data_IF_256317821967
#
_entry.id   IF_256317821967
#
_cell.length_a   1.000
_cell.length_b   1.000
_cell.length_c   1.000
_cell.angle_alpha   90.00
_cell.angle_beta   90.00
_cell.angle_gamma   90.00
#
_symmetry.space_group_name_H-M   'P 1'
#
loop_
_entity.id
_entity.type
_entity.pdbx_description
1 polymer ?
#
# COMPACT_ATOMS: atom_id res chain seq x y z
N UNK A 1 -12.66 7.77 5.96
CA UNK A 1 -11.62 7.51 5.92
C UNK A 1 -10.88 7.37 4.46
N UNK A 2 -10.15 8.20 4.25
CA UNK A 2 -9.53 7.89 2.67
C UNK A 2 -7.80 7.35 2.83
N UNK A 3 -7.33 7.59 1.70
CA UNK A 3 -6.01 6.82 1.39
C UNK A 3 -5.28 7.33 2.43
N UNK A 4 -4.84 8.54 2.74
CA UNK A 4 -3.95 9.51 3.00
C UNK A 4 -4.09 9.40 4.81
N UNK A 5 -5.23 8.47 5.13
CA UNK A 5 -5.67 8.31 6.63
C UNK A 5 -4.68 7.46 6.95
N UNK A 6 -4.47 6.20 6.18
CA UNK A 6 -4.08 4.91 6.10
C UNK A 6 -2.63 4.89 6.11
N UNK A 7 -1.91 6.13 5.69
CA UNK A 7 -0.84 5.71 5.21
C UNK A 7 0.39 5.50 6.53
N UNK A 8 -0.25 6.13 7.68
CA UNK A 8 0.96 5.89 8.94
C UNK A 8 0.82 4.31 9.28
N UNK A 9 -0.20 3.62 9.11
CA UNK A 9 -0.76 2.56 9.47
C UNK A 9 0.01 1.75 8.94
N UNK A 10 -0.01 1.70 7.97
CA UNK A 10 0.94 0.95 6.75
C UNK A 10 2.48 1.16 6.61
N UNK A 11 2.82 2.77 6.57
CA UNK A 11 3.82 2.95 6.38
C UNK A 11 4.69 2.54 7.78
N UNK A 12 3.99 2.00 9.28
CA UNK A 12 4.80 1.53 10.02
C UNK A 12 4.76 0.02 9.91
N UNK A 13 4.43 -0.25 8.75
CA UNK A 13 4.46 -2.26 8.41
C UNK A 13 5.38 -2.20 6.99
N UNK A 14 5.62 -1.42 6.18
CA UNK A 14 5.06 -1.54 4.77
C UNK A 14 6.35 0.03 4.61
N UNK A 15 7.28 1.09 4.80
CA UNK A 15 7.58 2.10 4.83
C UNK A 15 7.33 2.42 3.39
N UNK A 16 7.80 1.66 2.15
CA UNK A 16 7.84 1.78 0.99
C UNK A 16 6.05 2.17 0.89
N UNK A 17 5.37 0.84 0.83
CA UNK A 17 3.55 0.81 0.35
C UNK A 17 3.11 1.99 1.12
N UNK A 18 3.60 2.38 2.15
CA UNK A 18 3.25 3.39 2.83
C UNK A 18 2.91 4.79 1.98
N UNK A 19 4.39 5.12 1.70
CA UNK A 19 4.65 6.45 0.66
C UNK A 19 3.93 6.46 -0.40
N UNK A 20 3.92 5.60 -0.90
CA UNK A 20 2.92 5.28 -2.06
C UNK A 20 1.76 5.19 -2.27
N UNK A 21 1.10 4.46 -1.47
CA UNK A 21 -0.73 4.84 -0.85
C UNK A 21 -0.28 6.19 -0.55
N UNK A 22 0.21 7.10 0.04
CA UNK A 22 -0.31 8.44 0.18
C UNK A 22 -0.11 9.46 -1.11
N UNK A 23 0.86 8.69 -2.06
CA UNK A 23 1.10 9.81 -3.66
C UNK A 23 0.02 9.37 -4.26
N UNK A 24 0.36 10.25 -5.18
CA UNK A 24 -0.67 10.28 -6.82
C UNK A 24 -0.78 8.76 -7.04
N UNK A 25 -0.20 7.67 -6.84
CA UNK A 25 -0.51 6.11 -7.23
C UNK A 25 -1.10 5.57 -6.31
N UNK A 26 -1.57 6.29 -5.24
CA UNK A 26 -2.02 5.72 -3.78
C UNK A 26 -4.00 4.55 -4.28
N UNK A 27 -4.16 4.91 -5.45
CA UNK A 27 -5.31 4.23 -5.66
C UNK A 27 -4.82 2.75 -6.49
N UNK A 28 -3.75 2.91 -6.96
CA UNK A 28 -3.01 1.82 -7.60
C UNK A 28 -3.06 0.48 -6.79
N UNK A 29 -2.01 1.58 -6.09
CA UNK A 29 -1.57 0.86 -4.71
C UNK A 29 -2.14 0.62 -3.61
N UNK A 30 -3.47 0.62 -3.59
CA UNK A 30 -4.70 0.67 -2.92
C UNK A 30 -5.37 -0.55 -3.31
N UNK A 31 -5.31 -0.73 -4.54
CA UNK A 31 -6.15 -1.81 -5.40
C UNK A 31 -5.07 -3.08 -5.16
N UNK A 32 -3.58 -2.82 -5.55
CA UNK A 32 -2.65 -3.91 -5.37
C UNK A 32 -2.59 -4.22 -3.47
N UNK A 33 -2.97 -3.97 -2.46
CA UNK A 33 -2.47 -3.90 -1.32
C UNK A 33 -3.99 -4.83 -1.09
N UNK A 34 -5.04 -4.25 -1.12
CA UNK A 34 -6.27 -4.83 -1.24
C UNK A 34 -6.41 -6.54 -1.39
N UNK A 35 -5.83 -6.75 -2.74
CA UNK A 35 -5.76 -7.87 -3.46
C UNK A 35 -4.96 -8.60 -2.82
N UNK A 36 -3.76 -8.17 -2.14
CA UNK A 36 -2.53 -9.17 -1.19
C UNK A 36 -3.41 -9.58 0.03
N UNK A 37 -3.91 -8.47 1.01
CA UNK A 37 -4.45 -8.89 1.68
C UNK A 37 -5.88 -9.69 1.50
N UNK A 38 -6.73 -9.75 0.23
CA UNK A 38 -8.16 -10.16 0.16
C UNK A 38 -8.89 -9.68 0.66
N UNK A 39 -9.05 -8.30 0.98
CA UNK A 39 -9.95 -7.38 1.32
C UNK A 39 -10.95 -6.21 0.40
N UNK A 40 -11.85 -5.57 0.96
CA UNK A 40 -12.18 -5.01 -0.67
C UNK A 40 -11.23 -3.60 -0.35
N UNK A 41 -11.19 -2.79 -1.82
CA UNK A 41 -10.22 -2.15 -1.86
C UNK A 41 -10.89 -0.32 -1.90
N UNK A 42 -10.67 -0.07 -0.35
CA UNK A 42 -10.99 0.61 0.36
C UNK A 42 -10.48 0.54 1.63
N UNK A 43 -9.77 1.96 1.94
CA UNK A 43 -8.63 2.46 3.17
C UNK A 43 -9.45 1.58 4.24
N UNK A 44 -11.11 1.64 4.37
CA UNK A 44 -11.30 1.14 5.73
C UNK A 44 -11.23 0.14 5.56
N UNK A 45 -11.55 -0.62 5.04
CA UNK A 45 -11.35 -2.43 4.82
C UNK A 45 -10.20 -2.79 4.82
N UNK A 46 -8.77 -2.45 4.25
CA UNK A 46 -7.81 -2.28 4.45
C UNK A 46 -7.54 -2.73 5.93
N UNK A 47 -7.68 -0.79 6.76
CA UNK A 47 -7.48 -0.59 8.06
C UNK A 47 -7.80 -1.54 9.18
N UNK A 48 -8.76 -1.80 8.93
CA UNK A 48 -9.61 -3.44 9.59
C UNK A 48 -8.60 -4.58 9.37
N UNK A 49 -8.34 -5.05 8.12
CA UNK A 49 -7.69 -6.32 8.35
C UNK A 49 -6.44 -6.00 9.38
N UNK A 50 -5.43 -4.63 9.13
CA UNK A 50 -4.41 -4.52 9.87
C UNK A 50 -4.57 -4.53 10.81
N UNK A 51 -6.09 -4.37 11.57
CA UNK A 51 -5.79 -4.04 13.12
C UNK A 51 -6.49 -5.66 13.76
N UNK A 52 -7.26 -5.90 12.69
CA UNK A 52 -7.80 -7.81 13.51
C UNK A 52 -7.29 -8.72 12.89
N UNK A 53 -6.32 -8.83 12.01
CA UNK A 53 -6.01 -10.13 11.02
C UNK A 53 -4.39 -9.87 11.82
N UNK A 54 -3.84 -10.93 12.24
CA UNK A 54 -2.74 -11.07 12.70
C UNK A 54 -1.28 -11.23 11.46
N UNK A 55 -2.42 -11.90 10.62
CA UNK A 55 -1.78 -12.14 9.64
C UNK A 55 -1.69 -10.93 8.50
N UNK A 56 -2.37 -10.10 8.52
CA UNK A 56 -2.51 -9.24 7.28
C UNK A 56 -1.27 -8.86 7.24
N UNK A 57 -0.50 -7.93 8.62
CA UNK A 57 0.69 -7.19 8.44
C UNK A 57 2.06 -7.72 8.11
N UNK A 58 1.80 -9.50 8.30
CA UNK A 58 3.18 -10.19 7.42
C UNK A 58 2.68 -10.05 5.83
N UNK A 59 1.53 -10.37 5.45
CA UNK A 59 1.12 -10.05 3.68
C UNK A 59 1.93 -9.08 3.11
N UNK A 60 1.33 -7.76 4.38
CA UNK A 60 1.41 -6.57 3.62
C UNK A 60 3.42 -6.14 3.61
N UNK A 61 4.30 -7.09 4.42
CA UNK A 61 5.58 -6.73 4.50
C UNK A 61 5.56 -7.94 2.91
N UNK A 62 5.44 -9.20 2.98
CA UNK A 62 5.35 -9.86 1.88
C UNK A 62 5.24 -9.17 0.16
N UNK A 63 4.66 -8.46 0.47
CA UNK A 63 3.69 -8.12 -0.96
C UNK A 63 4.82 -6.68 -1.02
N UNK A 64 5.37 -5.95 -0.32
CA UNK A 64 6.12 -4.78 -0.27
C UNK A 64 7.60 -5.82 -1.04
N UNK A 65 8.48 -6.75 -0.27
CA UNK A 65 8.98 -7.26 -0.80
C UNK A 65 9.20 -7.60 -2.42
N UNK A 66 7.67 -8.61 -2.27
CA UNK A 66 8.06 -9.10 -3.74
C UNK A 66 7.59 -8.20 -5.08
N UNK A 67 7.11 -6.97 -4.76
CA UNK A 67 6.43 -5.90 -5.31
C UNK A 67 7.14 -4.95 -5.48
N UNK A 68 8.53 -4.56 -4.90
CA UNK A 68 9.45 -3.62 -4.42
C UNK A 68 9.59 -2.48 -5.43
N UNK A 69 9.66 -3.33 -6.59
CA UNK A 69 9.39 -2.52 -7.94
C UNK A 69 8.92 -1.87 -8.66
N UNK A 70 7.70 -2.63 -8.54
CA UNK A 70 6.73 -1.92 -9.22
C UNK A 70 5.86 -1.33 -8.47
N UNK A 71 5.91 -1.17 -6.82
CA UNK A 71 5.78 -0.44 -6.13
C UNK A 71 6.54 1.27 -6.04
N UNK A 72 7.52 1.17 -6.85
CA UNK A 72 8.56 2.03 -6.36
C UNK A 72 8.31 3.08 -8.10
N UNK A 73 7.88 2.35 -9.08
CA UNK A 73 7.92 2.75 -9.96
C UNK A 73 6.37 3.65 -10.06
N UNK A 74 5.77 3.30 -9.35
CA UNK A 74 4.26 3.34 -9.39
C UNK A 74 4.15 5.29 -8.59
N UNK A 75 4.97 4.82 -7.19
CA UNK A 75 5.19 5.97 -6.42
C UNK A 75 6.10 6.84 -7.16
N UNK A 76 7.27 6.72 -7.96
CA UNK A 76 7.64 7.72 -8.72
C UNK A 76 7.88 7.81 -10.02
N UNK A 77 6.77 7.61 -10.95
CA UNK A 77 6.38 7.59 -12.14
C UNK A 77 6.56 8.77 -12.66
N UNK A 78 6.41 9.53 -11.92
CA UNK A 78 6.54 11.08 -12.35
C UNK A 78 8.02 11.61 -13.40
N UNK A 79 8.80 10.75 -11.94
CA UNK A 79 10.25 10.86 -12.12
C UNK A 79 11.00 10.14 -13.08
N UNK A 80 10.24 9.46 -12.91
CA UNK A 80 10.54 8.18 -14.78
C UNK A 80 10.55 8.70 -16.07
N UNK A 81 9.35 9.62 -15.84
CA UNK A 81 8.85 10.16 -17.26
C UNK A 81 10.13 11.10 -17.97
N UNK A 82 10.43 11.87 -17.23
CA UNK A 82 11.37 12.68 -17.54
C UNK A 82 13.38 11.86 -17.45
N UNK A 83 12.43 11.15 -17.26
CA UNK A 83 14.65 10.63 -18.07
C UNK A 83 14.25 9.32 -18.96
#
# INVERSE_FOLDING_TARGET
>A
MNWSDIKGVIGNIAPLVGTAIGGPAGTVIGSMVSNALGVDNTPDAIALALKTDPEAAIKLRKFQIDNEKDIRKHAFEVLDVEL
#
